data_IF_805952872336
#
_entry.id   IF_805952872336
#
_cell.length_a   1.000
_cell.length_b   1.000
_cell.length_c   1.000
_cell.angle_alpha   90.00
_cell.angle_beta   90.00
_cell.angle_gamma   90.00
#
_symmetry.space_group_name_H-M   'P 1'
#
loop_
_entity.id
_entity.type
_entity.pdbx_description
1 polymer ?
#
# COMPACT_ATOMS: atom_id res chain seq x y z
N UNK A 1 0.59 36.14 56.28
CA UNK A 1 1.31 35.01 56.02
C UNK A 1 0.60 33.89 55.30
N UNK A 2 -0.13 34.15 54.24
CA UNK A 2 -0.61 32.61 53.17
C UNK A 2 -0.30 32.59 51.47
N UNK A 3 0.81 32.62 51.25
CA UNK A 3 1.15 32.54 50.27
C UNK A 3 2.06 31.50 49.51
N UNK A 4 1.79 30.29 49.96
CA UNK A 4 2.49 28.90 49.95
C UNK A 4 1.16 27.82 49.61
N UNK A 5 0.57 27.96 48.67
CA UNK A 5 -0.20 27.01 48.66
C UNK A 5 -0.59 26.65 46.76
N UNK A 6 -0.26 27.37 46.20
CA UNK A 6 -1.03 27.80 44.46
C UNK A 6 0.49 26.90 43.73
N UNK A 7 1.43 27.27 44.43
CA UNK A 7 2.76 26.94 43.45
C UNK A 7 2.76 25.17 43.01
N UNK A 8 2.67 24.62 44.24
CA UNK A 8 2.79 22.87 44.05
C UNK A 8 1.60 22.31 43.29
N UNK A 9 0.49 22.92 43.35
CA UNK A 9 -0.50 22.78 42.87
C UNK A 9 -0.49 22.65 40.71
N UNK A 10 0.11 23.37 40.80
CA UNK A 10 0.21 23.63 39.40
C UNK A 10 1.53 22.78 38.78
N UNK A 11 2.63 22.67 39.61
CA UNK A 11 3.99 21.33 39.02
C UNK A 11 3.06 19.86 39.09
N UNK A 12 2.20 19.35 39.88
CA UNK A 12 1.51 18.19 39.48
C UNK A 12 0.78 18.31 38.33
N UNK A 13 -0.40 19.46 37.76
CA UNK A 13 -0.97 18.95 36.91
C UNK A 13 0.34 19.12 35.24
N UNK A 14 1.86 20.08 35.45
CA UNK A 14 2.24 19.50 34.54
C UNK A 14 2.80 18.35 34.58
N UNK A 15 2.90 17.36 35.02
CA UNK A 15 3.62 15.68 35.01
C UNK A 15 2.43 14.89 34.56
N UNK A 16 1.31 15.24 34.48
CA UNK A 16 -0.01 14.10 33.32
C UNK A 16 0.05 14.81 32.16
N UNK A 17 0.90 15.17 31.38
CA UNK A 17 0.69 15.73 29.96
C UNK A 17 2.16 15.13 29.56
N UNK A 18 2.41 13.71 30.57
CA UNK A 18 3.38 13.32 29.68
C UNK A 18 2.68 11.60 29.47
N UNK A 19 2.08 11.92 28.76
CA UNK A 19 0.97 10.84 27.84
C UNK A 19 2.30 11.28 26.60
N UNK A 20 2.92 10.13 26.79
CA UNK A 20 4.17 9.61 25.29
C UNK A 20 3.31 9.00 24.92
N UNK A 21 2.37 9.98 23.49
CA UNK A 21 2.25 9.11 22.68
C UNK A 21 3.27 8.41 21.88
N UNK A 22 3.57 6.57 22.20
CA UNK A 22 4.04 5.96 21.76
C UNK A 22 4.20 6.25 20.40
N UNK A 23 4.35 7.43 19.40
CA UNK A 23 4.74 7.01 18.03
C UNK A 23 5.24 5.78 17.89
N UNK A 24 4.40 4.69 18.20
CA UNK A 24 4.68 3.58 16.75
C UNK A 24 4.52 4.33 15.45
N UNK A 25 5.59 5.08 15.17
CA UNK A 25 5.81 4.58 13.37
C UNK A 25 6.09 3.51 13.24
N UNK A 26 5.29 2.91 13.11
CA UNK A 26 5.30 1.36 11.86
C UNK A 26 5.74 1.95 11.06
N UNK A 27 6.89 2.31 10.90
CA UNK A 27 8.00 2.34 9.60
C UNK A 27 7.90 0.92 8.92
N UNK A 28 7.12 0.86 7.94
CA UNK A 28 6.84 0.05 6.97
C UNK A 28 7.81 0.74 5.86
N UNK A 29 8.72 -0.37 6.72
CA UNK A 29 10.16 -0.84 6.21
C UNK A 29 9.60 -1.61 4.54
N UNK A 30 9.64 -0.82 3.21
CA UNK A 30 9.79 -1.85 2.22
C UNK A 30 10.50 -3.02 2.30
N UNK A 31 10.19 -3.95 1.79
CA UNK A 31 10.74 -5.22 2.57
C UNK A 31 10.67 -5.90 1.51
N UNK A 32 10.16 -6.09 0.35
CA UNK A 32 9.49 -6.68 -0.58
C UNK A 32 8.70 -7.92 -0.56
N UNK A 33 8.71 -8.83 -1.61
CA UNK A 33 7.92 -10.08 -1.48
C UNK A 33 7.57 -10.90 -0.21
N UNK A 34 9.36 -10.81 0.62
CA UNK A 34 9.04 -12.17 1.45
C UNK A 34 8.89 -12.29 2.50
N UNK A 35 8.41 -11.08 3.08
CA UNK A 35 7.58 -10.43 4.33
C UNK A 35 6.10 -10.99 4.32
N UNK A 36 5.85 -11.77 5.44
CA UNK A 36 4.57 -12.48 5.96
C UNK A 36 3.66 -11.19 6.40
N UNK A 37 3.22 -10.67 5.58
CA UNK A 37 1.92 -9.71 6.19
C UNK A 37 0.51 -10.14 5.52
N UNK A 38 -0.52 -9.71 6.66
CA UNK A 38 -2.03 -10.69 6.09
C UNK A 38 -2.12 -9.86 4.80
N UNK A 39 -2.88 -10.67 4.02
CA UNK A 39 -3.64 -10.45 2.57
C UNK A 39 -4.69 -9.34 3.14
N UNK A 40 -4.76 -8.27 2.36
CA UNK A 40 -5.72 -7.35 2.72
C UNK A 40 -6.70 -6.66 1.40
N UNK A 41 -6.45 -7.52 0.43
CA UNK A 41 -7.32 -6.92 -1.29
C UNK A 41 -7.19 -8.37 -1.99
N UNK A 42 -8.00 -8.39 -2.56
CA UNK A 42 -7.74 -9.60 -3.57
C UNK A 42 -8.22 -8.96 -5.02
N UNK A 43 -7.45 -9.25 -6.06
CA UNK A 43 -7.49 -8.58 -7.42
C UNK A 43 -7.99 -10.46 -7.88
N UNK A 44 -9.38 -10.37 -8.53
CA UNK A 44 -10.17 -11.56 -9.09
C UNK A 44 -10.43 -11.05 -10.51
N UNK A 45 -9.36 -11.38 -11.01
CA UNK A 45 -9.56 -11.14 -12.91
C UNK A 45 -9.79 -9.70 -12.81
N UNK A 46 -9.18 -9.22 -12.35
CA UNK A 46 -8.94 -7.92 -12.33
C UNK A 46 -8.07 -7.16 -13.88
N UNK A 47 -8.42 -5.93 -14.31
CA UNK A 47 -7.96 -5.18 -14.98
C UNK A 47 -6.57 -4.46 -15.36
N UNK A 48 -6.04 -4.23 -15.69
CA UNK A 48 -4.35 -3.28 -15.40
C UNK A 48 -3.83 -3.29 -16.97
N UNK A 49 -2.72 -2.66 -16.31
CA UNK A 49 -1.39 -2.24 -17.50
C UNK A 49 -0.31 -2.50 -16.50
N UNK A 50 0.46 -3.07 -17.18
CA UNK A 50 2.17 -3.38 -16.91
C UNK A 50 2.52 -2.02 -17.01
N UNK A 51 3.12 -1.99 -16.04
CA UNK A 51 4.53 -0.50 -15.86
C UNK A 51 5.64 -1.02 -15.33
N UNK A 52 6.15 0.05 -15.26
CA UNK A 52 8.07 0.03 -14.31
C UNK A 52 7.70 1.45 -14.14
N UNK A 53 8.00 1.24 -12.80
CA UNK A 53 7.82 2.09 -11.73
C UNK A 53 9.07 2.77 -11.65
N UNK A 54 9.69 3.78 -11.57
CA UNK A 54 10.37 5.36 -11.70
C UNK A 54 11.19 5.78 -10.39
N UNK A 55 10.36 5.54 -9.70
CA UNK A 55 10.25 6.52 -7.97
C UNK A 55 10.55 5.70 -7.02
N UNK A 56 10.09 5.59 -5.98
CA UNK A 56 10.09 4.94 -5.11
C UNK A 56 10.77 3.19 -5.09
N UNK A 57 10.16 3.08 -6.21
CA UNK A 57 10.53 1.19 -6.31
C UNK A 57 11.45 1.34 -8.20
N UNK A 58 12.83 1.94 -7.82
CA UNK A 58 13.03 1.61 -9.50
C UNK A 58 13.52 0.40 -10.32
N UNK A 59 12.80 0.43 -11.90
CA UNK A 59 12.64 -0.84 -11.82
C UNK A 59 12.33 -2.16 -11.78
N UNK A 60 11.12 -1.72 -11.34
CA UNK A 60 10.14 -2.74 -10.15
C UNK A 60 8.90 -3.13 -11.22
N UNK A 61 8.86 -3.74 -12.11
CA UNK A 61 7.65 -4.54 -12.92
C UNK A 61 6.39 -4.37 -11.99
N UNK A 62 5.59 -3.38 -12.10
CA UNK A 62 3.66 -3.25 -11.52
C UNK A 62 2.47 -3.60 -12.99
N UNK A 63 1.68 -3.75 -11.65
CA UNK A 63 0.32 -3.83 -12.70
C UNK A 63 0.05 -2.44 -12.08
N UNK A 64 -0.54 -0.92 -12.80
CA UNK A 64 -1.31 -0.47 -12.68
C UNK A 64 -2.94 -0.81 -12.34
N UNK A 65 -3.92 -0.76 -11.79
CA UNK A 65 -4.99 -1.40 -11.80
C UNK A 65 -6.16 -0.90 -12.31
N UNK A 66 -6.49 -0.93 -13.64
CA UNK A 66 -7.26 -0.35 -14.27
C UNK A 66 -9.21 0.31 -13.50
N UNK A 67 -9.20 -0.49 -12.18
CA UNK A 67 -10.71 -0.77 -11.76
C UNK A 67 -10.07 -1.28 -10.50
N UNK A 68 -10.61 -0.86 -9.33
CA UNK A 68 -10.58 -0.44 -7.63
C UNK A 68 -10.51 -2.66 -7.41
N UNK A 69 -9.30 -2.95 -6.78
CA UNK A 69 -9.30 -3.94 -6.82
C UNK A 69 -10.02 -4.33 -5.01
N UNK A 70 -11.02 -5.42 -5.02
CA UNK A 70 -11.64 -5.46 -3.97
C UNK A 70 -10.85 -6.02 -2.40
N UNK A 71 -11.30 -5.27 -1.53
CA UNK A 71 -10.63 -5.50 0.07
C UNK A 71 -11.70 -6.81 0.40
N UNK A 72 -11.15 -7.62 0.92
CA UNK A 72 -11.47 -8.46 1.72
C UNK A 72 -12.55 -8.55 2.46
N UNK A 73 -12.35 -7.50 3.08
CA UNK A 73 -14.28 -7.08 3.77
C UNK A 73 -15.27 -6.14 3.48
N UNK A 74 -14.94 -5.47 2.64
CA UNK A 74 -15.37 -4.11 1.68
C UNK A 74 -14.57 -3.48 0.14
N UNK A 75 -15.28 -3.48 -0.81
CA UNK A 75 -14.84 -2.73 -1.71
C UNK A 75 -14.23 -1.61 -1.02
N UNK A 76 -12.97 -1.45 -1.45
CA UNK A 76 -12.27 -0.02 -0.99
C UNK A 76 -11.95 0.16 -2.85
N UNK A 77 -13.26 1.24 -3.16
CA UNK A 77 -12.91 1.58 -4.47
C UNK A 77 -12.09 2.75 -4.57
N UNK A 78 -11.27 3.10 -4.11
CA UNK A 78 -10.05 4.30 -3.75
C UNK A 78 -8.76 3.70 -5.36
N UNK A 79 -9.83 4.41 -6.07
CA UNK A 79 -8.41 5.24 -7.33
C UNK A 79 -7.67 3.84 -7.72
N UNK A 80 -6.93 4.20 -9.03
CA UNK A 80 -6.21 3.20 -9.74
C UNK A 80 -5.02 2.54 -8.30
N UNK A 81 -5.06 1.40 -8.01
CA UNK A 81 -4.25 0.29 -7.28
C UNK A 81 -2.81 0.11 -8.08
N UNK A 82 -1.68 0.04 -7.62
CA UNK A 82 -0.60 -0.07 -7.92
C UNK A 82 -0.27 -1.60 -7.43
N UNK A 83 -0.25 -2.83 -8.52
CA UNK A 83 0.13 -4.42 -7.72
C UNK A 83 1.89 -4.36 -8.28
N UNK A 84 2.83 -4.17 -7.09
CA UNK A 84 3.99 -4.85 -7.11
C UNK A 84 4.37 -6.29 -7.87
N UNK A 85 4.48 -7.16 -8.62
CA UNK A 85 3.84 -8.39 -9.07
C UNK A 85 5.17 -8.84 -8.64
N UNK A 86 5.24 -10.12 -7.62
CA UNK A 86 6.61 -11.39 -6.78
C UNK A 86 7.19 -12.19 -8.25
N UNK A 87 5.94 -12.41 -8.74
CA UNK A 87 6.60 -13.60 -9.66
C UNK A 87 6.35 -12.95 -10.84
N UNK A 88 7.04 -12.02 -11.64
CA UNK A 88 6.46 -11.54 -12.48
C UNK A 88 7.15 -12.21 -14.28
N UNK A 89 6.31 -12.79 -15.10
CA UNK A 89 6.43 -14.11 -15.96
C UNK A 89 7.47 -13.09 -16.98
N UNK A 90 8.83 -13.15 -17.56
CA UNK A 90 9.61 -12.33 -18.22
C UNK A 90 8.71 -11.99 -19.51
N UNK A 91 8.33 -13.03 -20.36
CA UNK A 91 7.57 -12.99 -21.56
C UNK A 91 6.58 -12.14 -21.25
N UNK A 92 6.05 -11.36 -20.83
CA UNK A 92 5.00 -10.57 -20.40
C UNK A 92 5.13 -9.46 -19.93
N UNK A 93 6.68 -8.94 -19.77
CA UNK A 93 6.87 -8.10 -19.28
C UNK A 93 7.04 -6.61 -20.13
N UNK A 94 6.34 -6.08 -20.68
CA UNK A 94 6.09 -5.17 -21.57
C UNK A 94 5.34 -4.41 -21.23
N UNK A 95 5.57 -2.77 -21.21
CA UNK A 95 5.30 -1.92 -20.49
C UNK A 95 3.82 -1.42 -21.29
N UNK A 96 3.02 -0.74 -20.70
CA UNK A 96 2.10 -0.30 -21.17
C UNK A 96 0.86 -1.55 -22.25
N UNK A 97 0.94 -2.94 -21.74
CA UNK A 97 0.70 -4.01 -22.23
C UNK A 97 -1.05 -3.86 -21.12
N UNK A 98 -1.88 -4.24 -21.46
CA UNK A 98 -3.07 -4.72 -20.98
C UNK A 98 -2.94 -6.06 -20.78
N UNK A 99 -3.73 -6.50 -19.85
CA UNK A 99 -3.88 -7.89 -18.99
C UNK A 99 -5.51 -7.80 -17.87
N UNK A 100 -5.28 -8.78 -17.58
CA UNK A 100 -6.57 -9.65 -16.64
C UNK A 100 -5.32 -10.64 -15.71
N UNK A 101 -5.44 -10.19 -14.91
CA UNK A 101 -4.87 -10.64 -12.93
C UNK A 101 -5.78 -10.70 -12.09
N UNK A 102 -4.90 -11.99 -11.64
CA UNK A 102 -5.63 -12.55 -10.18
C UNK A 102 -4.51 -12.58 -9.42
N UNK A 103 -4.61 -11.84 -8.16
CA UNK A 103 -4.05 -11.86 -6.58
C UNK A 103 -4.26 -11.69 -5.27
N UNK A 104 -3.49 -12.17 -4.65
CA UNK A 104 -3.80 -12.28 -3.21
C UNK A 104 -2.80 -10.94 -2.80
N UNK A 105 -3.18 -10.06 -2.54
CA UNK A 105 -2.49 -9.03 -2.45
C UNK A 105 -2.54 -8.25 -0.60
N UNK A 106 -0.91 -8.30 -0.38
CA UNK A 106 -0.45 -7.46 0.40
C UNK A 106 -0.60 -6.26 0.97
N UNK A 107 -0.57 -5.18 1.94
CA UNK A 107 -0.06 -4.22 2.32
C UNK A 107 1.15 -3.59 1.97
N UNK A 108 1.70 -3.13 1.21
CA UNK A 108 2.91 -2.49 1.37
C UNK A 108 3.48 -1.15 2.02
N UNK A 109 2.01 -0.82 2.81
CA UNK A 109 2.43 0.75 3.51
C UNK A 109 2.56 2.32 3.08
N UNK A 110 3.11 1.86 1.21
CA UNK A 110 3.30 2.58 0.65
C UNK A 110 2.48 3.40 -0.05
N UNK A 111 2.64 4.75 0.26
CA UNK A 111 1.59 5.25 -1.10
C UNK A 111 2.92 5.96 -2.53
N UNK A 112 2.42 5.40 -3.17
CA UNK A 112 2.80 5.70 -4.72
C UNK A 112 2.17 7.16 -5.47
N UNK A 113 3.39 7.75 -5.19
CA UNK A 113 3.46 9.64 -5.11
C UNK A 113 2.29 10.29 -4.63
N UNK A 114 2.52 11.23 -3.86
CA UNK A 114 1.24 12.20 -3.31
C UNK A 114 0.52 13.00 -4.34
N UNK A 115 0.34 12.61 -5.55
CA UNK A 115 -0.51 12.78 -6.64
C UNK A 115 -1.64 12.44 -7.02
N UNK A 116 -1.35 11.01 -7.00
CA UNK A 116 -2.23 9.65 -7.95
C UNK A 116 -3.57 8.97 -6.23
N UNK A 117 -3.02 9.48 -5.16
CA UNK A 117 -3.63 9.24 -4.21
C UNK A 117 -3.50 7.37 -4.14
N UNK A 118 -2.47 6.87 -4.90
CA UNK A 118 -2.97 5.32 -5.55
C UNK A 118 -2.17 4.63 -4.12
N UNK A 119 -2.59 3.58 -3.68
CA UNK A 119 -2.14 2.12 -2.88
C UNK A 119 -1.35 1.81 -3.55
N UNK A 120 0.45 1.01 -3.09
CA UNK A 120 1.01 0.12 -3.39
C UNK A 120 0.53 -1.03 -2.81
N UNK A 121 0.33 -1.86 -3.45
CA UNK A 121 0.38 -3.50 -2.79
C UNK A 121 1.40 -4.33 -3.40
N UNK A 122 2.18 -5.70 -3.05
CA UNK A 122 2.15 -6.71 -3.60
C UNK A 122 2.14 -8.03 -3.11
N UNK A 123 2.17 -9.05 -4.40
CA UNK A 123 1.43 -10.30 -4.53
C UNK A 123 1.96 -10.83 -5.73
N UNK A 124 1.81 -12.36 -5.21
CA UNK A 124 1.98 -13.42 -6.30
C UNK A 124 0.91 -13.42 -7.15
N UNK A 125 0.89 -13.17 -8.35
CA UNK A 125 -0.15 -13.59 -8.89
C UNK A 125 -0.67 -15.41 -9.44
N UNK A 126 -1.92 -15.11 -9.25
CA UNK A 126 -2.22 -16.59 -9.37
C UNK A 126 -3.16 -16.57 -10.68
N UNK A 127 -2.83 -15.79 -11.57
CA UNK A 127 -3.39 -15.87 -12.81
C UNK A 127 -3.06 -14.69 -13.58
N UNK A 128 -2.56 -14.51 -14.77
CA UNK A 128 -2.18 -13.40 -15.56
C UNK A 128 -2.49 -13.84 -17.32
N UNK A 129 -3.23 -12.98 -18.02
CA UNK A 129 -3.79 -13.44 -19.06
C UNK A 129 -3.87 -11.79 -20.01
N UNK A 130 -3.32 -11.90 -21.56
CA UNK A 130 -3.90 -10.35 -22.19
C UNK A 130 -4.71 -10.06 -22.21
N UNK A 131 -5.13 -8.98 -22.17
CA UNK A 131 -6.14 -8.30 -22.59
C UNK A 131 -6.05 -8.08 -24.18
N UNK A 132 -6.67 -8.66 -25.25
CA UNK A 132 -6.65 -8.11 -26.42
C UNK A 132 -8.10 -8.00 -26.66
N UNK A 133 -8.94 -7.57 -26.32
CA UNK A 133 -9.88 -6.54 -26.33
C UNK A 133 -10.50 -5.31 -25.93
N UNK A 134 -9.52 -4.61 -27.07
CA UNK A 134 -9.85 -3.68 -27.74
C UNK A 134 -8.66 -2.97 -28.67
N UNK A 135 -9.11 -3.41 -30.01
CA UNK A 135 -8.45 -1.77 -31.18
C UNK A 135 -8.99 -0.69 -31.10
#
# INVERSE_FOLDING_TARGET
MKQISYLFVLLIFFSMVAISCSNEQNSCEYTGCDIMRPTIKIANQAKGRITILSAQYPDTWAIISEEGIIGGSTPIFDGPDIVVVCNFPDSLKISGQRVIFSAKLKDSCGDYEPSWNSKVYYGYLSALLLNEDEE
#
